data_IF_176809776189
#
_entry.id   IF_176809776189
#
_cell.length_a   1.000
_cell.length_b   1.000
_cell.length_c   1.000
_cell.angle_alpha   90.00
_cell.angle_beta   90.00
_cell.angle_gamma   90.00
#
_symmetry.space_group_name_H-M   'P 1'
#
loop_
_entity.id
_entity.type
_entity.pdbx_description
1 polymer ?
#
# COMPACT_ATOMS: atom_id res chain seq x y z
N UNK A 1 -4.00 -4.07 -19.95
CA UNK A 1 -3.10 -3.90 -20.41
C UNK A 1 -1.89 -4.15 -18.95
N UNK A 2 -0.55 -4.54 -18.58
CA UNK A 2 0.27 -3.93 -17.23
C UNK A 2 0.51 -2.91 -17.23
N UNK A 3 0.28 -1.88 -16.08
CA UNK A 3 1.19 -0.73 -16.29
C UNK A 3 2.05 -1.30 -15.86
N UNK A 4 3.65 -0.68 -16.69
CA UNK A 4 4.63 -0.97 -16.75
C UNK A 4 5.30 0.40 -17.02
N UNK A 5 6.75 0.42 -16.52
CA UNK A 5 7.58 1.09 -17.04
C UNK A 5 8.43 2.10 -15.63
N UNK A 6 9.75 2.26 -16.38
CA UNK A 6 10.25 2.92 -14.98
C UNK A 6 9.96 4.39 -14.37
N UNK A 7 9.75 5.13 -15.19
CA UNK A 7 9.05 6.05 -14.78
C UNK A 7 7.56 5.98 -14.11
N UNK A 8 7.63 4.98 -13.50
CA UNK A 8 5.88 4.81 -12.57
C UNK A 8 7.10 4.08 -11.16
N UNK A 9 6.06 4.62 -9.91
CA UNK A 9 6.53 4.50 -9.06
C UNK A 9 4.99 3.99 -7.84
N UNK A 10 5.19 3.20 -7.15
CA UNK A 10 3.87 3.27 -6.92
C UNK A 10 4.24 3.25 -5.23
N UNK A 11 3.61 3.81 -4.31
CA UNK A 11 3.54 4.29 -3.21
C UNK A 11 1.98 3.85 -2.03
N UNK A 12 2.44 3.17 -1.48
CA UNK A 12 1.45 2.74 -0.35
C UNK A 12 1.32 3.75 1.00
N UNK A 13 0.15 4.23 1.36
CA UNK A 13 -0.10 4.96 2.64
C UNK A 13 -1.00 3.97 3.37
N UNK A 14 -1.12 4.36 4.13
CA UNK A 14 -2.51 4.18 5.31
C UNK A 14 -3.01 5.33 5.33
N UNK A 15 -4.31 5.49 5.68
CA UNK A 15 -5.15 6.55 5.50
C UNK A 15 -5.62 6.67 7.76
N UNK A 16 -5.25 7.71 7.99
CA UNK A 16 -6.01 8.25 9.35
C UNK A 16 -6.77 9.56 9.32
N UNK A 17 -6.95 9.90 10.46
CA UNK A 17 -8.15 10.84 10.92
C UNK A 17 -6.87 12.30 10.81
N UNK A 18 -5.86 12.13 11.08
CA UNK A 18 -5.20 13.45 11.10
C UNK A 18 -3.98 13.77 9.67
N UNK A 19 -3.18 12.86 9.51
CA UNK A 19 -2.37 12.46 8.41
C UNK A 19 -1.64 11.42 8.01
N UNK A 20 -2.17 11.29 6.59
CA UNK A 20 -1.94 9.63 5.80
C UNK A 20 -0.44 9.54 5.99
N UNK A 21 -0.36 8.40 6.55
CA UNK A 21 1.18 7.47 7.22
C UNK A 21 1.56 7.04 5.67
N UNK A 22 2.49 7.43 5.32
CA UNK A 22 3.66 6.78 3.97
C UNK A 22 4.36 5.76 4.29
N UNK A 23 3.89 4.22 3.84
CA UNK A 23 4.50 3.06 4.62
C UNK A 23 5.92 2.73 3.81
N UNK A 24 5.83 2.82 2.27
CA UNK A 24 6.97 2.67 1.56
C UNK A 24 6.31 2.90 0.04
N UNK A 25 7.41 2.52 -0.98
CA UNK A 25 7.16 2.67 -2.14
C UNK A 25 7.79 1.86 -3.22
N UNK A 26 7.19 1.11 -4.89
CA UNK A 26 8.08 0.64 -5.26
C UNK A 26 8.27 0.62 -6.73
N UNK A 27 8.98 0.43 -7.42
CA UNK A 27 8.99 0.28 -8.71
C UNK A 27 7.69 -0.43 -9.41
N UNK A 28 7.35 -0.67 -10.56
CA UNK A 28 6.61 -1.61 -11.61
C UNK A 28 7.24 -2.41 -12.23
N UNK A 29 7.29 -3.29 -11.75
CA UNK A 29 8.29 -4.81 -12.73
C UNK A 29 7.17 -4.85 -13.90
N UNK A 30 8.00 -5.37 -15.24
CA UNK A 30 7.97 -5.57 -16.54
C UNK A 30 6.58 -6.67 -16.67
N UNK A 31 6.00 -7.17 -15.62
CA UNK A 31 4.74 -7.91 -15.41
C UNK A 31 4.07 -6.54 -14.70
N UNK A 32 3.71 -5.73 -14.20
CA UNK A 32 3.05 -4.63 -13.75
C UNK A 32 2.91 -4.81 -12.62
N UNK A 33 3.96 -5.94 -11.64
CA UNK A 33 3.62 -6.30 -10.05
C UNK A 33 4.07 -4.99 -9.32
N UNK A 34 3.92 -4.83 -8.07
CA UNK A 34 4.98 -4.14 -7.66
C UNK A 34 5.09 -5.08 -6.14
N UNK A 35 6.24 -4.73 -5.37
CA UNK A 35 6.31 -5.16 -3.85
C UNK A 35 6.65 -4.28 -2.77
N UNK A 36 6.18 -4.05 -1.60
CA UNK A 36 6.43 -2.84 -0.80
C UNK A 36 6.35 -3.76 1.09
N UNK A 37 7.89 -3.45 1.23
CA UNK A 37 7.92 -4.32 2.21
C UNK A 37 8.18 -2.77 3.46
N UNK A 38 7.29 -2.92 4.56
CA UNK A 38 7.02 -1.32 5.27
C UNK A 38 7.34 -2.51 6.99
N UNK A 39 7.47 -1.77 8.05
CA UNK A 39 7.83 -2.18 9.68
C UNK A 39 6.01 -2.37 9.94
N UNK A 40 5.43 -3.13 10.28
CA UNK A 40 4.46 -3.25 11.28
C UNK A 40 3.83 -2.10 12.21
N UNK A 41 4.69 -1.50 12.97
CA UNK A 41 5.00 0.07 13.72
C UNK A 41 4.32 0.87 13.04
N UNK A 42 4.58 1.13 11.88
CA UNK A 42 5.04 1.74 10.71
C UNK A 42 2.69 2.82 10.58
N UNK A 43 1.65 1.42 10.93
CA UNK A 43 0.61 1.64 11.24
C UNK A 43 -0.20 1.24 11.83
N UNK A 44 0.73 0.92 13.18
CA UNK A 44 -0.62 1.15 14.20
C UNK A 44 0.00 1.99 15.64
N UNK A 45 0.88 3.05 14.86
CA UNK A 45 0.91 4.54 15.66
C UNK A 45 -0.45 5.81 15.64
N UNK A 46 -1.41 5.43 15.23
CA UNK A 46 -2.70 6.44 15.64
C UNK A 46 -1.92 7.05 17.25
N UNK A 47 -1.46 8.22 17.54
CA UNK A 47 -1.25 8.80 19.01
C UNK A 47 -2.67 8.49 19.55
N UNK A 48 -3.58 8.66 19.20
CA UNK A 48 -4.79 8.64 19.54
C UNK A 48 -5.78 7.12 20.23
N UNK A 49 -5.21 6.19 19.36
CA UNK A 49 -6.10 4.91 19.26
C UNK A 49 -5.08 4.00 18.94
N UNK A 50 -5.28 2.84 18.93
CA UNK A 50 -4.24 1.75 18.61
C UNK A 50 -5.43 0.87 17.80
N UNK A 51 -5.05 1.43 16.26
CA UNK A 51 -5.44 0.76 15.35
C UNK A 51 -4.64 -0.19 14.81
N UNK A 52 -5.72 -1.43 14.69
CA UNK A 52 -4.88 -3.12 14.27
C UNK A 52 -5.82 -3.23 12.86
N UNK A 53 -6.27 -2.26 12.03
CA UNK A 53 -6.88 -2.43 10.94
C UNK A 53 -6.82 -1.55 9.63
N UNK A 54 -5.83 -1.75 9.42
CA UNK A 54 -5.01 0.00 8.48
C UNK A 54 -6.07 0.00 7.15
N UNK A 55 -6.12 1.33 6.95
CA UNK A 55 -6.80 1.87 5.58
C UNK A 55 -6.22 1.86 4.35
N UNK A 56 -5.35 0.95 3.91
CA UNK A 56 -4.56 0.92 2.98
C UNK A 56 -5.04 1.50 1.63
N UNK A 57 -4.00 2.59 1.07
CA UNK A 57 -4.03 2.77 -0.43
C UNK A 57 -3.23 3.16 -1.38
N UNK A 58 -3.10 2.86 -2.60
CA UNK A 58 -1.84 3.48 -3.33
C UNK A 58 -2.15 4.67 -4.11
N UNK A 59 -0.53 5.15 -4.42
CA UNK A 59 -0.82 6.19 -5.51
C UNK A 59 0.59 6.22 -6.21
N UNK A 60 0.04 6.30 -7.39
CA UNK A 60 0.76 5.89 -8.80
C UNK A 60 1.48 7.49 -9.12
N UNK A 61 2.57 7.44 -8.82
CA UNK A 61 3.50 8.63 -9.63
C UNK A 61 4.36 8.65 -10.67
N UNK A 62 3.68 9.40 -11.69
CA UNK A 62 4.93 9.83 -12.91
C UNK A 62 5.81 10.44 -13.19
N UNK A 63 6.68 10.47 -13.38
CA UNK A 63 7.68 11.44 -13.05
C UNK A 63 7.69 12.80 -12.24
N UNK A 64 7.70 12.32 -10.89
CA UNK A 64 7.14 12.89 -9.97
C UNK A 64 5.32 13.70 -9.74
N UNK A 65 5.02 13.54 -10.48
CA UNK A 65 3.42 13.89 -10.70
C UNK A 65 2.37 12.99 -10.43
N UNK A 66 1.36 12.70 -9.50
CA UNK A 66 0.66 11.93 -9.47
C UNK A 66 -0.55 12.05 -10.12
N UNK A 67 -0.57 10.26 -10.86
CA UNK A 67 -1.64 10.08 -12.01
C UNK A 67 -2.80 9.22 -11.85
N UNK A 68 -2.86 8.50 -10.65
CA UNK A 68 -3.38 7.60 -10.46
C UNK A 68 -3.54 7.83 -8.43
N UNK A 69 -4.89 7.50 -8.07
CA UNK A 69 -4.87 7.16 -6.62
C UNK A 69 -5.80 6.31 -6.41
N UNK A 70 -5.74 4.99 -5.81
CA UNK A 70 -6.83 3.73 -5.58
C UNK A 70 -7.83 4.43 -4.76
N UNK A 71 -9.18 3.67 -4.82
CA UNK A 71 -10.03 3.55 -3.31
C UNK A 71 -9.09 2.77 -2.35
N UNK A 72 -9.55 3.66 -0.99
CA UNK A 72 -9.21 3.31 0.34
C UNK A 72 -10.14 1.82 0.43
N UNK A 73 -9.35 0.88 0.66
CA UNK A 73 -9.05 -0.33 1.35
C UNK A 73 -9.16 -0.49 2.64
N UNK A 74 -10.84 -0.66 3.42
CA UNK A 74 -10.81 0.34 4.22
C UNK A 74 -11.12 -1.14 5.79
N UNK A 75 -10.54 -0.56 6.60
CA UNK A 75 -10.37 -2.25 8.02
C UNK A 75 -9.72 -3.36 7.65
N UNK A 76 -8.67 -2.99 6.83
CA UNK A 76 -8.16 -4.15 6.75
C UNK A 76 -7.93 -5.55 7.38
N UNK A 77 -8.10 -6.62 8.16
CA UNK A 77 -8.17 -8.05 8.55
C UNK A 77 -6.93 -8.09 7.98
N UNK A 78 -5.60 -7.86 8.13
CA UNK A 78 -4.51 -8.59 8.25
C UNK A 78 -4.60 -9.89 9.02
N UNK A 79 -5.37 -10.02 9.75
CA UNK A 79 -5.35 -11.45 10.48
C UNK A 79 -6.46 -12.76 9.88
N UNK A 80 -7.21 -12.14 9.23
CA UNK A 80 -8.40 -13.08 8.02
C UNK A 80 -7.18 -13.30 7.38
N UNK A 81 -6.38 -11.83 6.52
CA UNK A 81 -5.53 -12.27 5.46
C UNK A 81 -4.70 -13.39 5.72
N UNK A 82 -3.83 -13.52 6.69
CA UNK A 82 -2.73 -14.34 7.69
C UNK A 82 -2.99 -14.70 8.60
N UNK A 83 -2.16 -16.04 8.83
CA UNK A 83 -1.56 -16.35 10.36
C UNK A 83 -0.46 -15.61 11.01
N UNK A 84 -0.26 -14.30 11.10
CA UNK A 84 0.57 -13.79 11.60
C UNK A 84 1.13 -13.90 12.61
N UNK A 85 2.60 -14.82 12.53
CA UNK A 85 3.69 -15.13 13.29
C UNK A 85 4.92 -14.21 13.27
N UNK A 86 4.63 -13.87 14.90
CA UNK A 86 5.62 -12.77 15.40
C UNK A 86 6.89 -12.70 14.88
N UNK A 87 7.63 -12.68 14.25
CA UNK A 87 8.78 -12.89 13.81
C UNK A 87 9.13 -12.69 12.70
N UNK A 88 8.78 -13.66 12.02
CA UNK A 88 9.29 -13.52 10.34
C UNK A 88 7.71 -12.75 9.91
N UNK A 89 8.61 -12.35 8.72
CA UNK A 89 8.24 -11.49 7.97
C UNK A 89 7.03 -11.56 6.71
N UNK A 90 6.06 -11.67 6.39
CA UNK A 90 4.54 -12.43 5.81
C UNK A 90 4.34 -11.47 4.56
N UNK A 91 3.82 -12.19 3.35
CA UNK A 91 3.53 -11.62 1.85
C UNK A 91 2.41 -11.88 1.90
N UNK A 92 1.68 -10.25 2.17
CA UNK A 92 -0.24 -10.58 1.70
C UNK A 92 -0.15 -9.82 0.47
N UNK A 93 -1.20 -10.60 -0.47
CA UNK A 93 -1.47 -10.41 -1.81
C UNK A 93 -2.68 -9.31 -1.89
N UNK A 94 -2.56 -8.10 -2.16
CA UNK A 94 -3.69 -7.46 -2.38
C UNK A 94 -4.59 -7.38 -3.85
N UNK A 95 -4.20 -8.36 -4.26
CA UNK A 95 -4.78 -8.97 -5.75
C UNK A 95 -4.14 -7.45 -7.33
N UNK A 96 -4.99 -7.52 -7.73
CA UNK A 96 -4.84 -6.97 -9.28
C UNK A 96 -5.77 -5.43 -9.11
N UNK A 97 -5.14 -4.10 -9.66
CA UNK A 97 -6.14 -2.91 -9.49
C UNK A 97 -6.66 -2.63 -11.07
N UNK A 98 -7.26 -2.37 -11.14
CA UNK A 98 -7.50 -1.37 -12.57
C UNK A 98 -7.10 0.13 -12.79
N UNK A 99 -6.14 0.42 -13.02
CA UNK A 99 -5.86 1.46 -13.24
C UNK A 99 -6.36 2.72 -14.77
N UNK A 100 -6.34 3.56 -14.62
CA UNK A 100 -6.38 4.43 -15.53
C UNK A 100 -6.35 5.65 -15.59
N UNK A 101 -4.65 5.76 -15.99
CA UNK A 101 -3.74 6.49 -15.86
C UNK A 101 -3.64 7.57 -16.80
N UNK A 102 -4.15 8.79 -16.72
CA UNK A 102 -4.57 9.95 -18.26
C UNK A 102 -3.33 10.11 -18.54
#
# INVERSE_FOLDING_TARGET
KPLTGDEYTVRLYDRDTVDDDFLGESKVDANGRISISFAHELFMNDDVFIENQPDFYFVIVRKNHVVFQTKVLEELSLEDIQQFRMGQGEVVDLGTFLVDVR
#
